data_IF_476927411416
#
_entry.id   IF_476927411416
#
_cell.length_a   1.000
_cell.length_b   1.000
_cell.length_c   1.000
_cell.angle_alpha   90.00
_cell.angle_beta   90.00
_cell.angle_gamma   90.00
#
_symmetry.space_group_name_H-M   'P 1'
#
loop_
_entity.id
_entity.type
_entity.pdbx_description
1 polymer ?
#
# COMPACT_ATOMS: atom_id res chain seq x y z
N UNK A 1 9.12 0.56 -3.64
CA UNK A 1 10.00 1.11 -2.53
C UNK A 1 10.12 2.12 -1.83
N UNK A 2 10.38 1.95 -0.25
CA UNK A 2 10.69 3.00 0.50
C UNK A 2 11.57 2.36 1.35
N UNK A 3 12.57 3.29 1.08
CA UNK A 3 13.87 3.11 2.17
C UNK A 3 14.66 4.36 2.66
N UNK A 4 15.41 4.25 3.90
CA UNK A 4 16.15 5.27 4.24
C UNK A 4 17.50 5.55 3.07
N UNK A 5 18.34 6.28 3.76
CA UNK A 5 19.37 6.90 2.67
C UNK A 5 20.52 5.57 2.96
N UNK A 6 20.93 5.19 3.61
CA UNK A 6 21.16 3.91 4.24
C UNK A 6 21.00 2.81 3.89
N UNK A 7 19.34 2.88 3.01
CA UNK A 7 18.69 1.23 2.49
C UNK A 7 18.40 0.84 3.57
N UNK A 8 17.48 0.89 4.78
CA UNK A 8 16.71 0.42 5.68
C UNK A 8 15.72 0.64 5.14
N UNK A 9 14.74 -0.36 5.39
CA UNK A 9 12.79 -0.59 5.16
C UNK A 9 12.23 -0.52 6.22
N UNK A 10 12.70 -0.24 7.43
CA UNK A 10 12.41 -0.70 8.84
C UNK A 10 13.61 0.06 9.76
N UNK A 11 13.23 0.21 10.92
CA UNK A 11 13.71 1.04 12.06
C UNK A 11 13.77 -0.06 12.93
N UNK A 12 15.03 -0.66 13.59
CA UNK A 12 15.89 -1.38 14.74
C UNK A 12 15.05 -2.26 15.36
N UNK A 13 13.67 -1.54 15.94
CA UNK A 13 12.65 -1.55 16.92
C UNK A 13 11.40 -2.02 15.62
N UNK A 14 11.76 -2.68 14.78
CA UNK A 14 11.10 -2.88 13.23
C UNK A 14 9.62 -2.06 13.08
N UNK A 15 9.81 -0.62 13.60
CA UNK A 15 8.92 0.03 13.19
C UNK A 15 9.09 0.66 11.68
N UNK A 16 7.91 0.46 10.56
CA UNK A 16 8.49 1.15 9.05
C UNK A 16 7.73 2.04 8.88
N UNK A 17 6.82 2.54 9.32
CA UNK A 17 5.95 3.70 8.67
C UNK A 17 6.59 5.13 8.73
N UNK A 18 5.85 5.41 7.51
CA UNK A 18 6.71 7.15 6.92
C UNK A 18 8.01 7.39 6.95
N UNK A 19 8.59 6.23 6.70
CA UNK A 19 10.16 6.70 5.83
C UNK A 19 9.91 7.65 4.94
N UNK A 20 9.52 7.53 4.23
CA UNK A 20 8.89 9.25 3.07
C UNK A 20 7.80 9.78 3.34
N UNK A 21 7.85 10.95 2.94
CA UNK A 21 6.93 12.21 2.95
C UNK A 21 5.48 12.29 2.57
N UNK A 22 4.22 12.97 2.48
CA UNK A 22 3.09 12.76 1.60
C UNK A 22 2.88 12.93 0.32
N UNK A 23 4.31 13.45 -0.38
CA UNK A 23 3.94 13.72 -1.91
C UNK A 23 4.15 11.84 -2.52
N UNK A 24 5.27 11.34 -1.68
CA UNK A 24 5.64 9.53 -2.06
C UNK A 24 4.33 8.97 -1.84
N UNK A 25 3.31 9.14 -0.67
CA UNK A 25 2.26 8.29 -0.36
C UNK A 25 1.18 8.57 -1.35
N UNK A 26 1.08 9.96 -2.15
CA UNK A 26 -0.04 10.12 -2.87
C UNK A 26 0.41 9.29 -4.21
N UNK A 27 1.95 9.77 -4.26
CA UNK A 27 2.51 8.67 -5.68
C UNK A 27 2.06 6.93 -5.67
N UNK A 28 1.60 6.42 -4.65
CA UNK A 28 1.57 5.03 -3.80
C UNK A 28 0.05 4.79 -4.24
N UNK A 29 -0.81 6.04 -3.89
CA UNK A 29 -2.23 5.49 -4.53
C UNK A 29 -2.33 5.85 -5.88
N UNK A 30 -2.17 6.42 -6.22
CA UNK A 30 -2.19 6.69 -7.68
C UNK A 30 -1.65 5.00 -8.47
N UNK A 31 -0.21 4.67 -7.83
CA UNK A 31 -0.33 3.43 -8.87
C UNK A 31 -0.79 2.30 -7.94
N UNK A 32 -1.61 2.60 -7.01
CA UNK A 32 -2.63 1.62 -6.83
C UNK A 32 -3.76 1.41 -7.38
N UNK A 33 -3.97 2.65 -7.60
CA UNK A 33 -5.37 2.99 -9.00
C UNK A 33 -4.68 2.52 -10.26
N UNK A 34 -3.89 2.54 -10.73
CA UNK A 34 -3.57 1.68 -12.04
C UNK A 34 -3.06 0.22 -11.99
N UNK A 35 -3.11 -0.47 -10.62
CA UNK A 35 -3.01 -1.91 -10.24
C UNK A 35 -4.24 -3.05 -10.23
N UNK A 36 -4.50 -3.83 -11.07
CA UNK A 36 -5.64 -4.81 -10.87
C UNK A 36 -5.06 -5.29 -9.41
N UNK A 37 -4.09 -5.76 -8.96
CA UNK A 37 -4.09 -5.87 -7.93
C UNK A 37 -2.73 -5.35 -6.95
N UNK A 38 -3.02 -5.21 -5.68
CA UNK A 38 -1.90 -5.29 -4.60
C UNK A 38 -1.16 -6.60 -3.70
N UNK A 39 0.69 -7.12 -4.14
CA UNK A 39 0.51 -8.61 -3.57
C UNK A 39 1.11 -7.96 -2.37
N UNK A 40 1.28 -8.63 -1.01
CA UNK A 40 1.75 -8.48 0.55
C UNK A 40 1.94 -9.75 0.89
N UNK A 41 2.85 -9.73 1.49
CA UNK A 41 3.32 -10.47 2.25
C UNK A 41 3.16 -10.72 4.08
N UNK A 42 2.28 -12.04 4.68
CA UNK A 42 1.99 -12.05 5.47
C UNK A 42 2.89 -11.74 6.84
N UNK A 43 4.16 -11.11 6.89
CA UNK A 43 4.81 -10.97 7.74
C UNK A 43 4.54 -9.06 7.74
N UNK A 44 4.88 -8.71 6.51
CA UNK A 44 4.02 -7.19 6.76
C UNK A 44 2.83 -6.82 7.11
N UNK A 45 1.39 -7.64 7.03
CA UNK A 45 0.20 -7.80 7.46
C UNK A 45 -0.06 -7.99 9.32
N UNK A 46 1.18 -8.62 9.56
CA UNK A 46 1.20 -9.01 11.08
C UNK A 46 1.78 -7.47 11.95
N UNK A 47 2.72 -7.36 10.78
CA UNK A 47 3.97 -6.10 11.80
C UNK A 47 2.93 -4.71 11.42
N UNK A 48 2.39 -4.79 10.31
CA UNK A 48 1.77 -2.92 10.11
C UNK A 48 0.69 -2.95 9.82
N UNK A 49 -0.42 -3.81 9.71
CA UNK A 49 -1.38 -4.08 9.41
C UNK A 49 -2.43 -2.87 8.59
N UNK A 50 -1.84 -3.11 7.27
CA UNK A 50 -1.93 -2.37 6.15
C UNK A 50 -3.68 -2.75 5.50
N UNK A 51 -4.13 -1.63 5.45
CA UNK A 51 -5.61 -1.33 4.44
C UNK A 51 -5.21 -2.38 2.93
N UNK A 52 -4.21 -1.51 2.61
CA UNK A 52 -3.83 -1.37 0.81
C UNK A 52 -4.49 -0.89 0.22
N UNK A 53 -6.10 -0.34 0.46
CA UNK A 53 -6.58 0.66 -0.08
C UNK A 53 -6.28 1.95 -1.00
N UNK A 54 -6.82 2.23 -1.69
CA UNK A 54 -7.01 3.58 -2.83
C UNK A 54 -7.39 4.77 -1.91
N UNK A 55 -6.58 5.47 -1.61
CA UNK A 55 -7.48 7.03 0.08
C UNK A 55 -6.95 8.27 -1.11
N UNK A 56 -7.02 9.41 -0.66
CA UNK A 56 -6.46 10.35 -0.87
C UNK A 56 -6.43 10.26 -2.55
N UNK A 57 -7.09 10.14 -3.10
CA UNK A 57 -6.74 10.52 -4.44
C UNK A 57 -7.43 12.33 -5.02
N UNK A 58 -7.06 12.80 -5.57
CA UNK A 58 -7.34 14.04 -6.00
C UNK A 58 -9.05 13.65 -6.52
N UNK A 59 -10.28 14.63 -6.46
CA UNK A 59 -11.65 14.23 -7.03
C UNK A 59 -11.58 14.57 -8.56
N UNK A 60 -11.89 13.22 -8.71
CA UNK A 60 -12.06 12.46 -10.39
C UNK A 60 -11.35 11.32 -10.33
N UNK A 61 -12.22 10.48 -10.43
CA UNK A 61 -11.69 8.93 -10.54
C UNK A 61 -10.68 8.61 -11.50
N UNK A 62 -9.12 9.38 -11.80
CA UNK A 62 -8.67 9.55 -12.96
C UNK A 62 -7.44 9.62 -12.95
N UNK A 63 -6.61 7.82 -12.81
CA UNK A 63 -5.06 7.92 -12.73
C UNK A 63 -4.72 9.00 -13.37
N UNK A 64 -3.82 10.07 -12.98
CA UNK A 64 -2.87 10.84 -13.81
C UNK A 64 -2.26 9.81 -15.00
N UNK A 65 -1.86 9.13 -14.95
CA UNK A 65 -1.09 7.82 -15.44
C UNK A 65 -1.93 7.40 -16.32
N UNK A 66 -3.01 7.01 -16.41
CA UNK A 66 -4.07 6.65 -17.20
C UNK A 66 -5.54 6.40 -17.00
N UNK A 67 -6.37 7.24 -17.82
CA UNK A 67 -7.25 7.26 -18.25
C UNK A 67 -8.57 6.60 -17.57
N UNK A 68 -8.36 5.46 -16.90
CA UNK A 68 -9.06 4.32 -16.39
C UNK A 68 -9.47 5.10 -15.02
N UNK A 69 -11.15 4.62 -14.94
CA UNK A 69 -11.97 4.85 -13.34
C UNK A 69 -10.91 3.80 -12.10
N UNK A 70 -10.97 4.77 -11.07
CA UNK A 70 -10.22 4.20 -10.22
C UNK A 70 -10.97 3.10 -9.59
N UNK A 71 -10.38 2.01 -10.06
CA UNK A 71 -11.29 0.79 -9.13
C UNK A 71 -10.22 0.38 -8.24
N UNK A 72 -10.84 -0.02 -7.16
CA UNK A 72 -9.87 -0.44 -5.73
C UNK A 72 -9.54 -2.20 -6.38
N UNK A 73 -7.78 -1.81 -6.10
CA UNK A 73 -6.94 -3.51 -6.32
C UNK A 73 -7.63 -4.27 -5.56
N UNK A 74 -7.53 -5.84 -6.15
CA UNK A 74 -7.65 -6.51 -5.25
C UNK A 74 -6.54 -6.98 -4.28
N UNK A 75 -6.18 -7.21 -2.87
CA UNK A 75 -5.45 -7.62 -2.26
C UNK A 75 -5.27 -8.82 -2.00
N UNK A 76 -3.64 -9.09 -2.31
CA UNK A 76 -3.69 -10.72 -2.62
C UNK A 76 -2.43 -10.98 -1.36
N UNK A 77 -2.87 -11.88 -0.32
CA UNK A 77 -1.75 -12.05 1.07
C UNK A 77 -1.08 -13.39 0.64
N UNK A 78 0.19 -12.99 0.75
CA UNK A 78 0.99 -14.42 0.87
C UNK A 78 1.64 -15.05 2.08
N UNK A 79 0.91 -16.15 2.33
CA UNK A 79 0.76 -16.40 3.63
C UNK A 79 -0.31 -16.59 4.49
N UNK A 80 -0.38 -16.83 5.86
CA UNK A 80 -1.44 -16.81 6.84
C UNK A 80 -1.48 -15.53 7.95
N UNK A 81 -2.46 -15.04 7.92
CA UNK A 81 -2.87 -13.66 8.69
C UNK A 81 -4.16 -13.87 9.74
N UNK A 82 -3.65 -12.91 10.46
CA UNK A 82 -4.91 -12.99 12.26
C UNK A 82 -6.28 -12.80 11.18
N UNK A 83 -7.03 -13.58 12.17
CA UNK A 83 -8.53 -13.01 11.67
C UNK A 83 -9.00 -11.18 11.78
N UNK A 84 -9.68 -10.52 11.44
CA UNK A 84 -9.81 -9.16 11.65
C UNK A 84 -8.80 -8.68 11.12
N UNK A 85 -8.04 -8.56 10.09
CA UNK A 85 -6.41 -8.39 9.17
C UNK A 85 -6.95 -7.24 8.72
N UNK A 86 -6.70 -5.82 8.72
CA UNK A 86 -7.04 -4.73 7.92
C UNK A 86 -7.30 -4.97 6.58
N UNK A 87 -5.97 -5.44 5.65
CA UNK A 87 -6.23 -6.60 4.62
C UNK A 87 -7.06 -7.29 3.95
N UNK A 88 -8.50 -6.70 3.52
CA UNK A 88 -9.15 -7.39 3.20
C UNK A 88 -9.25 -7.96 1.98
N UNK A 89 -9.22 -8.91 1.85
CA UNK A 89 -8.77 -10.23 0.54
C UNK A 89 -10.46 -9.39 -0.26
N UNK A 90 -9.89 -8.91 -1.50
CA UNK A 90 -11.00 -8.74 -2.70
C UNK A 90 -11.26 -10.29 -3.29
#
# INVERSE_FOLDING_TARGET
MASTLDGRTAAPDGTSRWITGSEARADVHELRADSDAVCVGAGTVRADNPRLDIRDLPTGLTSARGARSAREPRRIVLGSIPEGARVLPA
#
